data_IF_690487930236
#
_entry.id   IF_690487930236
#
_cell.length_a   1.000
_cell.length_b   1.000
_cell.length_c   1.000
_cell.angle_alpha   90.00
_cell.angle_beta   90.00
_cell.angle_gamma   90.00
#
_symmetry.space_group_name_H-M   'P 1'
#
loop_
_entity.id
_entity.type
_entity.pdbx_description
1 polymer ?
#
# COMPACT_ATOMS: atom_id res chain seq x y z
N UNK A 1 5.60 16.50 -14.20
CA UNK A 1 6.73 15.86 -13.72
C UNK A 1 6.60 15.46 -12.15
N UNK A 2 6.32 16.72 -11.30
CA UNK A 2 6.32 16.14 -10.11
C UNK A 2 5.27 14.78 -10.08
N UNK A 3 3.77 14.47 -10.71
CA UNK A 3 3.11 14.10 -10.58
C UNK A 3 3.55 12.25 -11.24
N UNK A 4 3.91 11.98 -12.44
CA UNK A 4 4.96 11.36 -12.79
C UNK A 4 5.99 10.58 -12.05
N UNK A 5 6.65 11.44 -10.83
CA UNK A 5 7.78 10.72 -9.93
C UNK A 5 6.37 10.11 -9.02
N UNK A 6 6.02 10.99 -8.69
CA UNK A 6 4.97 10.06 -7.08
C UNK A 6 3.99 8.92 -7.84
N UNK A 7 3.82 9.00 -9.12
CA UNK A 7 3.02 7.59 -9.65
C UNK A 7 3.76 6.39 -9.77
N UNK A 8 5.27 6.54 -10.04
CA UNK A 8 6.23 6.18 -10.11
C UNK A 8 6.52 5.62 -9.32
N UNK A 9 6.76 6.21 -8.23
CA UNK A 9 7.01 5.72 -6.78
C UNK A 9 5.94 4.53 -6.35
N UNK A 10 4.89 5.11 -6.04
CA UNK A 10 3.78 3.93 -5.80
C UNK A 10 3.48 2.81 -6.57
N UNK A 11 4.06 2.92 -8.18
CA UNK A 11 3.90 1.18 -8.56
C UNK A 11 5.23 0.62 -8.34
N UNK A 12 6.25 1.48 -7.87
CA UNK A 12 7.40 0.63 -7.30
C UNK A 12 6.88 -0.10 -6.09
N UNK A 13 6.37 0.60 -5.10
CA UNK A 13 5.70 0.06 -3.48
C UNK A 13 4.91 -0.85 -3.72
N UNK A 14 3.61 -0.94 -4.93
CA UNK A 14 2.98 -1.67 -4.93
C UNK A 14 3.66 -2.71 -5.32
N UNK A 15 4.53 -3.18 -6.30
CA UNK A 15 5.02 -4.22 -6.82
C UNK A 15 5.70 -4.79 -5.52
N UNK A 16 6.58 -3.95 -4.70
CA UNK A 16 7.03 -4.60 -3.75
C UNK A 16 6.52 -5.21 -2.94
N UNK A 17 5.20 -4.85 -2.61
CA UNK A 17 4.34 -5.31 -1.36
C UNK A 17 3.47 -6.63 -2.20
N UNK A 18 3.27 -6.91 -3.53
CA UNK A 18 2.62 -7.63 -4.08
C UNK A 18 3.45 -8.71 -3.79
N UNK A 19 4.58 -8.46 -4.46
CA UNK A 19 5.72 -9.84 -4.21
C UNK A 19 5.90 -10.27 -3.00
N UNK A 20 5.58 -9.40 -1.91
CA UNK A 20 5.95 -10.11 -0.50
C UNK A 20 4.34 -10.82 -0.09
N UNK A 21 3.73 -11.17 -1.23
CA UNK A 21 2.09 -11.47 -0.35
C UNK A 21 1.13 -10.45 0.31
N UNK A 22 1.28 -8.96 -0.24
CA UNK A 22 -0.23 -8.40 0.12
C UNK A 22 -0.64 -8.87 -1.10
N UNK A 23 -2.31 -8.46 -0.21
CA UNK A 23 -3.39 -8.70 -1.40
C UNK A 23 -4.15 -7.31 -1.33
N UNK A 24 -4.15 -6.70 -2.71
CA UNK A 24 -4.64 -5.48 -3.04
C UNK A 24 -5.42 -5.85 -3.71
N UNK A 25 -6.78 -5.48 -4.19
CA UNK A 25 -8.08 -5.41 -4.56
C UNK A 25 -7.62 -4.89 -5.78
N UNK A 26 -7.31 -3.51 -5.56
CA UNK A 26 -7.76 -2.28 -6.35
C UNK A 26 -5.96 -1.76 -5.88
N UNK A 27 -4.81 -2.22 -6.74
CA UNK A 27 -3.81 -1.17 -6.24
C UNK A 27 -3.73 -0.16 -6.47
N UNK A 28 -4.49 0.33 -7.54
CA UNK A 28 -4.21 2.16 -8.34
C UNK A 28 -4.83 2.82 -7.68
N UNK A 29 -5.88 2.29 -6.55
CA UNK A 29 -6.62 3.13 -5.63
C UNK A 29 -5.92 3.16 -4.36
N UNK A 30 -4.56 2.63 -3.80
CA UNK A 30 -4.34 2.43 -3.08
C UNK A 30 -2.67 3.24 -2.79
N UNK A 31 -2.82 4.35 -1.79
CA UNK A 31 -1.83 4.75 -1.68
C UNK A 31 -0.81 4.71 -0.59
N UNK A 32 0.87 4.40 -1.00
CA UNK A 32 2.12 4.18 -0.01
C UNK A 32 2.70 5.28 0.72
N UNK A 33 3.02 5.23 1.58
CA UNK A 33 4.37 6.09 1.92
C UNK A 33 5.18 5.36 2.30
N UNK A 34 6.65 6.16 1.76
CA UNK A 34 7.87 5.90 1.66
C UNK A 34 8.51 4.27 2.38
N UNK A 35 7.74 5.35 3.83
CA UNK A 35 8.51 4.45 5.06
C UNK A 35 7.45 3.38 5.59
N UNK A 36 6.34 3.14 4.65
CA UNK A 36 5.27 2.04 5.03
C UNK A 36 5.87 0.64 4.86
N UNK A 37 5.93 -0.16 6.18
CA UNK A 37 6.14 -1.39 6.26
C UNK A 37 4.95 -2.25 6.08
N UNK A 38 5.17 -3.18 5.40
CA UNK A 38 3.69 -4.11 5.82
C UNK A 38 4.16 -5.39 5.94
N UNK A 39 3.34 -6.30 7.18
CA UNK A 39 4.21 -7.92 7.24
C UNK A 39 3.48 -8.75 6.31
N UNK A 40 3.24 -9.92 6.40
CA UNK A 40 2.70 -11.45 5.46
C UNK A 40 1.46 -11.05 5.58
N UNK A 41 0.81 -11.92 4.81
CA UNK A 41 -0.59 -12.22 4.51
C UNK A 41 -1.74 -11.00 4.99
N UNK A 42 -1.86 -9.92 4.51
CA UNK A 42 -2.14 -8.55 4.52
C UNK A 42 -3.03 -8.41 3.58
N UNK A 43 -4.25 -7.69 3.44
CA UNK A 43 -5.21 -7.79 2.32
C UNK A 43 -5.70 -5.92 2.46
N UNK A 44 -5.63 -5.79 1.77
CA UNK A 44 -6.20 -4.13 1.40
C UNK A 44 -6.81 -3.86 0.74
N UNK A 45 -8.04 -3.26 1.20
CA UNK A 45 -9.40 -2.64 0.23
C UNK A 45 -9.14 -1.73 -1.14
N UNK A 46 -10.03 -1.59 -1.48
CA UNK A 46 -10.02 -0.06 -2.48
C UNK A 46 -9.45 0.98 -1.69
N UNK A 47 -9.22 1.97 -2.48
CA UNK A 47 -9.24 3.42 -1.87
C UNK A 47 -8.78 3.67 -0.27
N UNK A 48 -7.32 3.25 -0.28
CA UNK A 48 -6.82 3.13 1.38
C UNK A 48 -5.87 4.20 1.24
N UNK A 49 -5.88 4.98 1.90
CA UNK A 49 -4.19 5.68 2.19
C UNK A 49 -3.37 5.63 3.06
N UNK A 50 -2.24 5.24 3.19
CA UNK A 50 -1.36 4.47 4.19
C UNK A 50 -0.11 5.88 4.24
N UNK A 51 -0.68 6.34 5.87
CA UNK A 51 0.16 7.51 6.15
C UNK A 51 1.87 7.10 6.74
N UNK A 52 2.25 8.47 6.61
CA UNK A 52 3.71 8.14 7.19
C UNK A 52 4.27 7.39 8.51
N UNK A 53 5.14 7.08 8.44
CA UNK A 53 5.31 5.78 9.78
C UNK A 53 4.21 5.09 10.13
N UNK A 54 3.73 4.21 9.03
CA UNK A 54 2.71 3.17 9.64
C UNK A 54 3.46 2.23 9.32
N UNK A 55 3.16 0.83 10.28
CA UNK A 55 3.81 -0.26 9.84
C UNK A 55 2.43 -1.21 10.56
N UNK A 56 1.87 -2.19 9.28
CA UNK A 56 1.19 -3.00 9.36
C UNK A 56 1.66 -4.75 10.02
N UNK A 57 1.13 -5.01 11.11
CA UNK A 57 2.00 -6.36 11.19
C UNK A 57 0.82 -7.66 10.47
N UNK A 58 1.56 -8.69 10.46
CA UNK A 58 1.11 -9.83 9.28
C UNK A 58 -0.63 -10.09 9.91
N UNK A 59 -0.89 -10.99 8.93
CA UNK A 59 -2.61 -11.16 9.42
C UNK A 59 -2.96 -9.90 9.57
N UNK A 60 -3.23 -8.67 8.90
CA UNK A 60 -4.21 -7.56 9.08
C UNK A 60 -5.40 -7.47 7.82
N UNK A 61 -5.81 -7.21 7.78
CA UNK A 61 -6.75 -6.32 6.90
C UNK A 61 -7.44 -4.98 6.92
N UNK A 62 -7.14 -4.43 5.84
CA UNK A 62 -7.42 -2.78 6.16
C UNK A 62 -8.76 -2.59 5.02
N UNK A 63 -9.80 -2.21 5.58
CA UNK A 63 -10.87 -1.61 4.94
C UNK A 63 -10.83 -0.24 3.91
N UNK A 64 -12.04 -0.18 3.13
CA UNK A 64 -12.22 0.58 2.62
C UNK A 64 -11.98 2.19 2.94
N UNK A 65 -11.68 3.34 3.24
CA UNK A 65 -11.42 4.53 3.50
C UNK A 65 -11.18 4.84 4.56
N UNK A 66 -9.88 3.77 4.99
CA UNK A 66 -9.19 3.65 6.48
C UNK A 66 -7.62 4.50 6.12
N UNK A 67 -7.56 5.39 7.31
CA UNK A 67 -6.64 6.74 7.08
C UNK A 67 -5.85 6.01 7.84
#
# INVERSE_FOLDING_TARGET
MKQNILKKQQEILREKFLKKGVKMISPETIFFSRDTQIGKNVTIDPYVVIGKKVKIKNNVKIYSFSH
#
